data_IF_611626720840
#
_entry.id   IF_611626720840
#
_cell.length_a   1.000
_cell.length_b   1.000
_cell.length_c   1.000
_cell.angle_alpha   90.00
_cell.angle_beta   90.00
_cell.angle_gamma   90.00
#
_symmetry.space_group_name_H-M   'P 1'
#
loop_
_entity.id
_entity.type
_entity.pdbx_description
1 polymer ?
#
# COMPACT_ATOMS: atom_id res chain seq x y z
N UNK A 1 1.30 1.88 -13.09
CA UNK A 1 0.96 2.43 -11.69
C UNK A 1 1.21 3.84 -11.47
N UNK A 2 -0.03 4.73 -11.42
CA UNK A 2 0.19 6.23 -12.18
C UNK A 2 0.28 7.23 -11.43
N UNK A 3 1.81 7.57 -12.03
CA UNK A 3 2.49 8.43 -11.16
C UNK A 3 1.96 9.78 -11.83
N UNK A 4 1.42 10.72 -11.32
CA UNK A 4 0.91 12.13 -11.84
C UNK A 4 -0.46 12.43 -11.03
N UNK A 5 -1.05 11.45 -10.21
CA UNK A 5 -2.38 11.92 -9.27
C UNK A 5 -2.64 13.52 -8.66
N UNK A 6 -1.74 14.07 -8.61
CA UNK A 6 -1.81 14.78 -7.38
C UNK A 6 -1.45 14.08 -5.91
N UNK A 7 -1.13 12.92 -5.86
CA UNK A 7 -0.75 12.44 -4.77
C UNK A 7 0.42 12.24 -4.01
N UNK A 8 0.55 13.29 -3.21
CA UNK A 8 1.44 13.19 -1.85
C UNK A 8 1.57 11.60 -1.61
N UNK A 9 2.57 10.63 -2.33
CA UNK A 9 2.54 9.41 -2.22
C UNK A 9 3.60 9.37 -0.28
N UNK A 10 4.06 10.40 0.14
CA UNK A 10 4.65 9.97 1.32
C UNK A 10 3.28 10.88 2.48
N UNK A 11 2.37 11.22 1.85
CA UNK A 11 0.96 12.03 2.80
C UNK A 11 -0.15 11.54 2.22
N UNK A 12 -0.74 10.20 2.26
CA UNK A 12 -2.09 9.64 1.41
C UNK A 12 -2.98 10.52 1.93
N UNK A 13 -3.14 11.29 3.60
CA UNK A 13 -4.32 11.64 4.32
C UNK A 13 -4.47 13.05 4.24
N UNK A 14 -3.10 13.69 3.62
CA UNK A 14 -3.23 15.42 3.33
C UNK A 14 -4.31 15.40 2.01
N UNK A 15 -5.18 16.63 1.78
CA UNK A 15 -5.69 17.28 1.08
C UNK A 15 -5.57 17.25 -0.43
N UNK A 16 -6.32 16.74 -1.41
CA UNK A 16 -5.89 16.14 -2.69
C UNK A 16 -5.64 17.50 -3.61
N UNK A 17 -3.97 17.53 -3.68
CA UNK A 17 -3.88 18.98 -4.97
C UNK A 17 -4.12 18.00 -6.08
N UNK A 18 -5.02 18.40 -7.11
CA UNK A 18 -5.28 18.20 -8.77
C UNK A 18 -5.84 17.08 -9.31
N UNK A 19 -6.84 16.57 -8.30
CA UNK A 19 -7.43 15.00 -8.62
C UNK A 19 -8.87 14.89 -9.47
N UNK A 20 -8.93 16.30 -10.78
CA UNK A 20 -10.14 16.40 -11.47
C UNK A 20 -9.67 15.29 -13.07
N UNK A 21 -10.22 13.94 -12.76
CA UNK A 21 -9.79 13.69 -14.35
C UNK A 21 -9.31 12.07 -14.58
N UNK A 22 -9.09 11.17 -13.61
CA UNK A 22 -8.16 10.44 -13.39
C UNK A 22 -8.23 8.74 -14.73
N UNK A 23 -9.42 9.05 -15.20
CA UNK A 23 -9.72 7.54 -15.51
C UNK A 23 -9.20 7.26 -16.79
N UNK A 24 -8.95 8.34 -17.74
CA UNK A 24 -8.49 7.95 -18.94
C UNK A 24 -6.74 7.22 -18.65
N UNK A 25 -5.89 8.17 -18.25
CA UNK A 25 -4.41 7.32 -17.90
C UNK A 25 -4.52 5.87 -17.53
N UNK A 26 -5.77 5.81 -16.53
CA UNK A 26 -5.76 4.29 -15.58
C UNK A 26 -6.58 3.50 -16.62
N UNK A 27 -7.20 3.67 -18.25
CA UNK A 27 -8.00 3.21 -19.14
C UNK A 27 -6.06 2.55 -19.70
N UNK A 28 -5.20 3.37 -20.11
CA UNK A 28 -4.25 3.71 -21.01
C UNK A 28 -3.00 2.69 -19.94
N UNK A 29 -3.09 2.74 -18.79
CA UNK A 29 -2.25 2.26 -17.57
C UNK A 29 -2.27 0.51 -17.79
N UNK A 30 -3.39 -0.21 -17.56
CA UNK A 30 -4.22 -0.65 -17.60
C UNK A 30 -3.67 -1.74 -18.86
N UNK A 31 -4.65 -1.11 -19.99
CA UNK A 31 -4.06 -1.88 -21.15
C UNK A 31 -3.06 -2.35 -21.47
N UNK A 32 -1.49 -1.55 -21.25
CA UNK A 32 -0.25 -1.46 -21.35
C UNK A 32 0.15 -3.03 -20.78
N UNK A 33 -0.37 -2.80 -19.36
CA UNK A 33 0.01 -4.16 -18.10
C UNK A 33 -0.73 -5.34 -18.39
N UNK A 34 -2.07 -5.36 -19.18
CA UNK A 34 -2.21 -6.78 -19.49
C UNK A 34 -2.27 -6.68 -21.21
N UNK A 35 -1.53 -6.35 -21.52
CA UNK A 35 -0.84 -6.67 -23.05
C UNK A 35 -0.65 -8.29 -23.42
N UNK A 36 0.30 -8.98 -22.59
CA UNK A 36 0.35 -10.30 -22.48
C UNK A 36 -0.61 -11.37 -22.19
N UNK A 37 -1.65 -10.99 -21.47
CA UNK A 37 -2.23 -11.55 -20.30
C UNK A 37 -3.25 -11.52 -20.73
N UNK A 38 -4.06 -10.77 -21.70
CA UNK A 38 -5.08 -10.90 -22.02
C UNK A 38 -5.95 -10.78 -21.39
N UNK A 39 -6.17 -9.82 -19.85
CA UNK A 39 -7.24 -9.72 -19.24
C UNK A 39 -8.17 -8.17 -19.70
N UNK A 40 -9.45 -8.26 -20.05
CA UNK A 40 -10.11 -7.71 -20.24
C UNK A 40 -10.81 -6.83 -18.60
N UNK A 41 -10.17 -5.97 -18.09
CA UNK A 41 -10.61 -5.25 -17.40
C UNK A 41 -11.94 -4.24 -17.46
N UNK A 42 -13.17 -4.60 -16.77
CA UNK A 42 -14.09 -3.51 -17.23
C UNK A 42 -13.48 -2.18 -16.58
N UNK A 43 -13.87 -1.45 -17.51
CA UNK A 43 -13.18 0.53 -17.27
C UNK A 43 -14.69 0.81 -17.27
N UNK A 44 -15.19 1.13 -16.07
CA UNK A 44 -16.60 1.70 -15.14
C UNK A 44 -16.55 3.06 -15.66
N UNK A 45 -17.99 3.65 -15.37
CA UNK A 45 -18.20 4.82 -16.16
C UNK A 45 -17.09 5.93 -16.00
N UNK A 46 -17.34 6.93 -16.55
CA UNK A 46 -16.30 8.07 -16.30
C UNK A 46 -17.56 8.82 -15.10
N UNK A 47 -17.09 9.05 -13.90
CA UNK A 47 -17.97 9.96 -12.43
C UNK A 47 -18.42 9.36 -11.79
N UNK A 48 -18.05 8.60 -11.35
CA UNK A 48 -19.03 8.18 -10.16
C UNK A 48 -17.67 7.77 -9.13
N UNK A 49 -18.04 8.58 -7.94
CA UNK A 49 -17.07 8.29 -6.85
C UNK A 49 -17.19 6.64 -6.28
N UNK A 50 -16.30 5.85 -6.36
CA UNK A 50 -16.01 4.34 -5.60
C UNK A 50 -16.16 4.46 -4.40
N UNK A 51 -17.60 4.06 -3.89
CA UNK A 51 -17.60 3.64 -2.25
C UNK A 51 -16.15 3.07 -1.76
N UNK A 52 -15.86 3.90 -0.48
CA UNK A 52 -14.72 3.59 0.49
C UNK A 52 -13.70 3.77 -0.04
N UNK A 53 -13.13 4.49 -1.10
CA UNK A 53 -11.87 4.64 -1.74
C UNK A 53 -11.54 6.32 -1.08
N UNK A 54 -10.42 6.22 -0.37
CA UNK A 54 -9.77 7.18 0.36
C UNK A 54 -9.19 8.30 -0.76
N UNK A 55 -9.57 9.95 -0.86
CA UNK A 55 -8.67 10.93 -1.48
C UNK A 55 -7.93 10.19 -1.98
N UNK A 56 -7.41 10.74 -3.16
CA UNK A 56 -6.38 10.63 -3.97
C UNK A 56 -5.59 8.80 -4.23
N UNK A 57 -6.58 8.22 -4.04
CA UNK A 57 -6.23 6.58 -4.47
C UNK A 57 -7.53 6.74 -5.71
N UNK A 58 -6.89 5.46 -6.14
CA UNK A 58 -7.38 4.83 -7.67
C UNK A 58 -7.45 3.48 -7.64
N UNK A 59 -8.45 3.12 -6.94
CA UNK A 59 -8.72 1.45 -6.26
C UNK A 59 -9.94 1.22 -7.33
N UNK A 60 -9.97 1.66 -8.57
CA UNK A 60 -11.51 1.08 -9.34
C UNK A 60 -10.75 -0.20 -10.17
N UNK A 61 -10.31 -0.64 -10.10
CA UNK A 61 -9.55 -2.16 -10.82
C UNK A 61 -9.89 -3.29 -10.14
N UNK A 62 -9.52 -2.72 -8.49
CA UNK A 62 -9.58 -3.19 -7.68
C UNK A 62 -11.20 -3.89 -7.49
N UNK A 63 -11.58 -2.77 -7.17
CA UNK A 63 -13.58 -2.59 -6.87
C UNK A 63 -14.05 -3.56 -7.76
N UNK A 64 -13.83 -3.20 -9.44
CA UNK A 64 -14.48 -3.52 -10.36
C UNK A 64 -14.59 -5.31 -10.45
N UNK A 65 -12.68 -5.61 -9.88
CA UNK A 65 -12.73 -6.95 -10.11
C UNK A 65 -12.93 -7.82 -9.19
N UNK A 66 -13.15 -7.46 -7.64
CA UNK A 66 -13.35 -7.86 -6.62
C UNK A 66 -15.05 -8.25 -7.00
N UNK A 67 -15.50 -7.46 -7.47
CA UNK A 67 -16.83 -7.54 -7.80
C UNK A 67 -17.79 -8.07 -8.83
N UNK A 68 -16.59 -8.94 -9.42
CA UNK A 68 -17.32 -9.80 -10.36
C UNK A 68 -18.04 -10.96 -9.53
N UNK A 69 -19.24 -11.27 -10.64
CA UNK A 69 -19.47 -12.62 -9.73
C UNK A 69 -19.01 -14.03 -10.21
N UNK A 70 -18.30 -14.35 -11.05
CA UNK A 70 -17.30 -15.23 -11.37
C UNK A 70 -15.91 -15.31 -10.05
N UNK A 71 -15.55 -14.03 -9.87
CA UNK A 71 -14.33 -14.22 -8.84
C UNK A 71 -15.10 -14.35 -7.41
N UNK A 72 -16.38 -13.38 -7.37
CA UNK A 72 -16.50 -13.57 -5.58
C UNK A 72 -17.12 -15.02 -5.74
N UNK A 73 -18.08 -16.19 -6.83
CA UNK A 73 -17.81 -17.16 -7.10
C UNK A 73 -16.51 -17.84 -6.47
N UNK A 74 -15.58 -17.72 -7.28
CA UNK A 74 -14.05 -18.35 -6.74
C UNK A 74 -13.51 -17.90 -6.18
N UNK A 75 -13.77 -17.07 -5.04
CA UNK A 75 -13.53 -17.13 -3.57
C UNK A 75 -14.15 -17.02 -2.74
N UNK A 76 -15.08 -17.85 -2.88
CA UNK A 76 -16.33 -18.52 -1.89
C UNK A 76 -17.27 -17.88 -1.42
N UNK A 77 -17.28 -16.48 -2.05
CA UNK A 77 -17.85 -15.46 -1.05
C UNK A 77 -19.57 -15.06 -1.23
N UNK A 78 -20.47 -15.31 -0.64
CA UNK A 78 -22.04 -15.71 -0.06
C UNK A 78 -22.50 -14.73 -0.82
N UNK A 79 -23.66 -14.99 -2.25
CA UNK A 79 -24.28 -14.12 -2.98
C UNK A 79 -25.31 -13.44 -2.33
N UNK A 80 -25.46 -13.06 -1.33
CA UNK A 80 -25.94 -12.31 0.04
C UNK A 80 -25.57 -11.30 0.07
N UNK A 81 -23.62 -11.10 0.64
CA UNK A 81 -23.30 -10.25 1.32
C UNK A 81 -23.19 -9.12 0.24
N UNK A 82 -23.10 -8.00 0.46
CA UNK A 82 -22.70 -6.12 -0.26
C UNK A 82 -21.78 -6.50 -1.08
N UNK A 83 -21.31 -5.54 -2.00
CA UNK A 83 -20.49 -5.16 -2.66
C UNK A 83 -19.21 -5.14 -1.83
N UNK A 84 -18.42 -5.28 -2.39
CA UNK A 84 -16.55 -5.23 -1.57
C UNK A 84 -16.33 -4.00 -1.47
N UNK A 85 -16.08 -3.16 -0.51
CA UNK A 85 -15.64 -2.05 -0.54
C UNK A 85 -14.11 -1.84 -0.11
N UNK A 86 -13.14 -0.89 -0.63
CA UNK A 86 -11.44 -0.98 0.08
C UNK A 86 -11.56 -0.45 1.60
N UNK A 87 -12.52 0.65 2.05
CA UNK A 87 -12.77 1.16 3.07
C UNK A 87 -14.01 1.03 3.86
N UNK A 88 -14.58 0.37 4.75
CA UNK A 88 -15.74 0.73 5.19
C UNK A 88 -16.17 1.77 5.96
N UNK A 89 -16.72 3.20 6.05
CA UNK A 89 -16.92 4.00 6.44
C UNK A 89 -18.31 3.70 7.43
N UNK A 90 -18.80 2.68 8.13
CA UNK A 90 -19.48 2.58 8.93
C UNK A 90 -18.36 1.65 10.23
N UNK A 91 -17.52 0.93 9.17
CA UNK A 91 -16.39 0.57 10.55
C UNK A 91 -15.41 1.93 11.35
N UNK A 92 -15.14 2.68 10.36
CA UNK A 92 -14.49 3.86 10.91
C UNK A 92 -14.83 4.82 11.25
N UNK A 93 -16.26 5.08 10.92
CA UNK A 93 -17.20 5.85 12.42
C UNK A 93 -17.64 5.34 13.31
N UNK A 94 -17.55 4.24 13.61
CA UNK A 94 -17.81 3.57 14.95
C UNK A 94 -16.44 2.89 15.71
N UNK A 95 -15.46 3.81 15.25
CA UNK A 95 -14.06 2.91 15.64
C UNK A 95 -13.75 3.90 16.63
N UNK A 96 -13.42 2.95 18.07
CA UNK A 96 -13.07 3.94 19.19
C UNK A 96 -11.68 3.49 19.26
N UNK A 97 -10.79 4.61 19.01
CA UNK A 97 -9.16 4.79 19.65
C UNK A 97 -8.84 4.66 20.87
N UNK A 98 -8.43 3.30 21.22
CA UNK A 98 -8.10 2.91 22.61
C UNK A 98 -6.70 3.78 23.16
N UNK A 99 -5.60 4.21 22.27
CA UNK A 99 -4.11 4.51 22.59
C UNK A 99 -3.96 5.50 21.42
N UNK A 100 -3.77 6.60 22.32
CA UNK A 100 -3.59 8.19 21.48
C UNK A 100 -1.79 8.07 20.93
N UNK A 101 -1.45 7.48 21.26
CA UNK A 101 -0.01 6.72 20.86
C UNK A 101 0.37 5.48 21.21
N UNK A 102 1.66 4.99 20.68
CA UNK A 102 2.08 3.97 21.00
C UNK A 102 3.52 3.92 21.87
N UNK A 103 3.63 4.93 21.88
CA UNK A 103 5.44 5.37 22.35
C UNK A 103 5.24 4.59 23.63
N UNK A 104 4.91 3.99 24.91
CA UNK A 104 5.25 3.62 25.49
C UNK A 104 5.35 1.94 25.52
N UNK A 105 5.20 1.27 24.18
CA UNK A 105 5.57 -0.19 24.23
C UNK A 105 6.20 0.35 23.44
N UNK A 106 6.69 0.77 22.32
CA UNK A 106 8.16 0.78 21.62
C UNK A 106 8.91 1.12 22.73
N UNK A 107 9.24 2.34 23.56
CA UNK A 107 10.33 2.29 24.65
C UNK A 107 10.70 0.98 25.41
N UNK A 108 9.22 0.22 25.53
CA UNK A 108 9.89 -0.92 26.28
C UNK A 108 10.97 -1.84 25.05
N UNK A 109 10.53 -1.84 23.92
CA UNK A 109 11.67 -2.27 23.13
C UNK A 109 12.69 -1.67 22.97
N UNK A 110 12.27 -0.59 22.95
CA UNK A 110 13.64 0.23 22.57
C UNK A 110 15.20 0.44 23.47
N UNK A 111 14.46 0.06 24.67
CA UNK A 111 15.07 -0.40 26.46
C UNK A 111 16.70 -0.95 26.00
N UNK A 112 16.39 -1.80 25.02
CA UNK A 112 17.33 -3.13 24.66
C UNK A 112 18.31 -1.88 23.85
N UNK A 113 20.01 -3.06 23.72
CA UNK A 113 21.15 -2.57 23.36
C UNK A 113 20.88 -1.74 22.02
N UNK A 114 21.84 -0.86 21.53
CA UNK A 114 21.94 -1.09 19.96
C UNK A 114 22.81 -1.64 19.25
N UNK A 115 22.30 -2.65 18.32
CA UNK A 115 23.05 -3.60 17.36
C UNK A 115 23.65 -2.85 16.67
N UNK A 116 23.11 -2.53 15.91
CA UNK A 116 23.88 -1.73 14.27
C UNK A 116 23.41 0.03 14.58
N UNK A 117 24.20 0.76 14.56
CA UNK A 117 24.29 1.78 14.39
C UNK A 117 23.14 2.04 12.88
N UNK A 118 22.42 3.92 12.95
CA UNK A 118 21.71 4.11 11.50
C UNK A 118 23.13 4.19 10.46
N UNK A 119 22.50 3.16 9.43
CA UNK A 119 23.23 2.96 8.06
C UNK A 119 22.72 2.51 6.86
N UNK A 120 23.25 3.08 6.13
CA UNK A 120 22.42 2.58 4.99
C UNK A 120 22.33 1.13 4.16
N UNK A 121 21.60 0.97 3.87
CA UNK A 121 21.06 -0.57 3.14
C UNK A 121 20.96 -0.32 1.71
N UNK A 122 21.48 -1.32 1.26
CA UNK A 122 21.45 -1.71 -0.69
C UNK A 122 20.84 -2.50 -1.10
N UNK A 123 20.37 -2.61 -2.59
CA UNK A 123 19.63 -3.36 -3.33
C UNK A 123 20.19 -3.45 -4.73
N UNK A 124 20.70 -4.15 -5.39
CA UNK A 124 21.64 -4.09 -7.07
C UNK A 124 22.29 -2.92 -6.89
N UNK A 125 23.43 -2.72 -5.70
CA UNK A 125 24.45 -1.64 -5.65
C UNK A 125 24.33 -0.36 -5.40
N UNK A 126 22.30 0.54 -5.56
CA UNK A 126 22.12 1.56 -4.87
C UNK A 126 21.32 1.50 -3.21
N UNK A 127 21.54 2.42 -2.98
CA UNK A 127 21.12 2.64 -1.50
C UNK A 127 19.65 2.88 -1.53
N UNK A 128 18.97 1.53 -1.03
CA UNK A 128 17.63 1.51 -0.41
C UNK A 128 16.86 2.00 1.01
N UNK A 129 17.94 2.52 1.36
CA UNK A 129 17.17 3.27 2.31
C UNK A 129 17.94 3.18 3.61
N UNK A 130 17.96 3.44 5.02
CA UNK A 130 18.70 3.12 6.09
C UNK A 130 18.07 2.45 7.02
N UNK A 131 18.57 1.71 8.15
CA UNK A 131 18.20 1.19 9.07
C UNK A 131 19.20 1.14 10.38
N UNK A 132 18.53 0.80 11.31
CA UNK A 132 19.18 1.06 12.81
C UNK A 132 18.39 -0.35 13.39
N UNK A 133 19.28 -1.39 14.21
CA UNK A 133 18.81 -2.43 14.97
C UNK A 133 19.27 -2.03 16.43
N UNK A 134 18.14 -2.48 16.94
CA UNK A 134 17.88 -3.18 18.35
C UNK A 134 17.80 -4.35 18.68
N UNK A 135 18.30 -4.71 19.51
CA UNK A 135 17.92 -6.45 20.03
C UNK A 135 16.81 -6.67 20.04
N UNK A 136 15.55 -5.91 20.06
CA UNK A 136 14.35 -6.37 19.81
C UNK A 136 13.78 -6.03 18.91
N UNK A 137 14.19 -4.66 18.00
CA UNK A 137 13.37 -3.98 16.95
C UNK A 137 14.14 -3.40 16.30
N UNK A 138 14.02 -3.67 14.61
CA UNK A 138 14.71 -2.81 14.22
C UNK A 138 14.12 -1.95 13.58
N UNK A 139 14.66 -0.80 13.15
CA UNK A 139 14.13 0.82 12.30
C UNK A 139 14.25 0.36 10.81
N UNK A 140 13.48 0.37 10.07
CA UNK A 140 13.96 0.93 8.52
C UNK A 140 13.27 1.46 7.75
N UNK A 141 13.70 2.17 6.38
CA UNK A 141 13.64 3.46 5.98
C UNK A 141 13.66 2.57 4.22
N UNK A 142 12.75 3.04 3.27
CA UNK A 142 12.86 2.55 2.20
C UNK A 142 13.16 4.28 1.07
N UNK A 143 13.79 4.31 0.14
CA UNK A 143 13.90 5.15 -0.25
C UNK A 143 13.04 5.53 -1.37
N UNK A 144 12.88 6.41 -1.61
CA UNK A 144 11.37 6.87 -2.59
C UNK A 144 10.34 6.15 -2.11
N UNK A 145 10.00 5.29 -1.38
CA UNK A 145 8.59 4.87 -1.20
C UNK A 145 7.41 5.63 -0.41
N UNK A 146 6.49 5.41 -0.96
CA UNK A 146 5.49 6.07 -0.53
C UNK A 146 4.85 5.23 0.98
N UNK A 147 3.42 5.74 1.27
CA UNK A 147 2.69 4.63 2.46
C UNK A 147 2.53 3.24 1.86
N UNK A 148 2.27 2.96 0.24
CA UNK A 148 2.37 1.43 -0.01
C UNK A 148 3.58 1.17 -0.08
N UNK A 149 4.56 0.36 1.19
CA UNK A 149 6.00 0.43 -0.06
C UNK A 149 5.70 -0.82 -0.79
N UNK A 150 5.52 -2.42 -0.39
CA UNK A 150 5.62 -2.56 -2.01
C UNK A 150 4.51 -2.22 -3.16
N UNK A 151 3.76 -1.35 -3.47
CA UNK A 151 3.28 -0.76 -4.65
C UNK A 151 4.87 0.00 -4.82
N UNK A 152 5.41 1.08 -4.22
CA UNK A 152 6.12 2.07 -5.04
C UNK A 152 8.00 1.26 -5.20
N UNK A 153 8.19 0.32 -4.32
CA UNK A 153 9.77 -0.19 -4.60
C UNK A 153 9.28 -1.58 -3.50
N UNK A 154 8.70 -2.57 -5.25
CA UNK A 154 8.23 -4.10 -4.82
C UNK A 154 9.54 -4.47 -4.27
N UNK A 155 10.49 -4.45 -5.69
CA UNK A 155 11.61 -4.92 -4.75
C UNK A 155 12.43 -4.79 -3.71
N UNK A 156 12.79 -4.18 -3.36
CA UNK A 156 13.12 -3.75 -2.27
C UNK A 156 12.13 -4.18 -1.00
N UNK A 157 11.07 -4.03 -0.70
CA UNK A 157 10.06 -4.39 -0.12
C UNK A 157 10.37 -5.89 0.07
N UNK A 158 10.57 -6.51 -0.90
CA UNK A 158 10.75 -8.05 -1.03
C UNK A 158 11.51 -8.30 -0.36
N UNK A 159 13.20 -8.18 -1.13
CA UNK A 159 14.56 -8.01 0.22
C UNK A 159 14.26 -7.82 1.57
N UNK A 160 13.67 -6.35 2.01
CA UNK A 160 13.52 -5.87 3.42
C UNK A 160 12.53 -7.12 4.30
N UNK A 161 11.32 -7.68 2.86
CA UNK A 161 10.68 -8.81 4.60
C UNK A 161 11.33 -10.26 4.11
N UNK A 162 12.19 -10.38 3.32
CA UNK A 162 13.08 -11.64 3.31
C UNK A 162 14.32 -11.38 4.54
N UNK A 163 14.77 -10.48 4.59
CA UNK A 163 15.90 -10.35 5.59
C UNK A 163 15.45 -10.30 7.22
N UNK A 164 13.49 -9.67 7.31
CA UNK A 164 12.83 -9.87 7.88
C UNK A 164 12.83 -11.10 8.70
N UNK A 165 12.13 -12.29 7.71
CA UNK A 165 12.33 -14.00 8.00
C UNK A 165 13.18 -14.77 8.04
N UNK A 166 13.75 -14.27 7.53
CA UNK A 166 15.23 -15.25 7.70
C UNK A 166 16.54 -14.78 9.24
N UNK A 167 16.20 -13.35 9.45
CA UNK A 167 16.78 -12.88 10.75
C UNK A 167 18.24 -12.98 10.35
N UNK A 168 18.47 -11.98 8.74
CA UNK A 168 19.45 -11.73 8.19
C UNK A 168 19.90 -10.21 8.32
N UNK A 169 20.68 -10.20 8.21
CA UNK A 169 21.58 -8.38 8.07
C UNK A 169 20.93 -7.39 6.58
N UNK A 170 20.49 -6.48 6.74
CA UNK A 170 20.40 -5.75 5.43
C UNK A 170 21.10 -5.12 4.74
N UNK A 171 22.68 -5.81 5.20
CA UNK A 171 23.30 -5.06 4.23
C UNK A 171 23.55 -5.50 2.87
#
# INVERSE_FOLDING_TARGET
MIQGVGLNIYNLYAPCWGATGYQERYAADMSNLYRQYQFNVAVPPPGAPIPGVPKCINATAMYVWLNQNNVRQALHIPGFLPNWELCSTQVTSQYQRQYMDMAPFYQELLQSNVMTTYQPWYYQRQVAGFFKEYEQITFLTVKGSGHMVPQYRPAQALKMFECFLKNTTYL
#
